data_IF_850601626760
#
_entry.id   IF_850601626760
#
_cell.length_a   1.000
_cell.length_b   1.000
_cell.length_c   1.000
_cell.angle_alpha   90.00
_cell.angle_beta   90.00
_cell.angle_gamma   90.00
#
_symmetry.space_group_name_H-M   'P 1'
#
loop_
_entity.id
_entity.type
_entity.pdbx_description
1 polymer ?
#
# COMPACT_ATOMS: atom_id res chain seq x y z
N UNK A 1 7.29 5.48 2.10
CA UNK A 1 7.43 4.90 3.11
C UNK A 1 7.59 4.29 4.69
N UNK A 2 7.89 5.57 4.65
CA UNK A 2 7.72 6.33 6.53
C UNK A 2 6.87 5.16 7.30
N UNK A 3 5.62 5.74 6.71
CA UNK A 3 4.03 4.74 7.28
C UNK A 3 3.87 3.83 7.51
N UNK A 4 4.59 2.85 6.31
CA UNK A 4 4.55 1.35 6.00
C UNK A 4 5.76 0.91 7.53
N UNK A 5 6.90 1.46 7.48
CA UNK A 5 7.62 1.32 8.60
C UNK A 5 7.15 1.05 9.87
N UNK A 6 5.91 2.05 10.19
CA UNK A 6 4.99 2.04 11.97
C UNK A 6 3.67 1.42 11.30
N UNK A 7 3.71 0.64 10.87
CA UNK A 7 2.71 -0.47 10.51
C UNK A 7 1.56 0.38 9.84
N UNK A 8 1.44 1.16 9.73
CA UNK A 8 0.14 2.09 8.98
C UNK A 8 -0.01 1.73 7.25
N UNK A 9 -0.85 0.90 7.01
CA UNK A 9 -1.44 0.48 5.95
C UNK A 9 -1.89 1.91 4.56
N UNK A 10 -1.48 1.60 3.57
CA UNK A 10 -1.81 2.44 2.66
C UNK A 10 -3.31 2.59 2.19
N UNK A 11 -4.06 3.78 1.56
CA UNK A 11 -5.35 3.73 1.01
C UNK A 11 -5.19 5.22 -0.09
N UNK A 12 -4.84 4.85 -1.21
CA UNK A 12 -4.67 5.71 -2.22
C UNK A 12 -4.82 5.15 -3.64
N UNK A 13 -5.08 5.81 -4.67
CA UNK A 13 -4.66 5.23 -6.46
C UNK A 13 -3.33 4.89 -6.26
N UNK A 14 -3.32 4.03 -7.42
CA UNK A 14 -1.80 3.39 -7.37
C UNK A 14 -1.39 3.89 -8.40
N UNK A 15 -0.47 5.22 -7.33
CA UNK A 15 0.78 5.66 -8.60
C UNK A 15 1.94 5.83 -7.77
N UNK A 16 3.30 5.89 -8.48
CA UNK A 16 4.63 5.80 -7.71
C UNK A 16 4.83 4.42 -7.66
N UNK A 17 5.83 4.18 -6.10
CA UNK A 17 5.78 3.01 -5.77
C UNK A 17 4.70 2.64 -5.36
N UNK A 18 3.26 2.67 -4.76
CA UNK A 18 2.30 2.12 -4.58
C UNK A 18 1.63 0.89 -5.21
N UNK A 19 2.33 1.02 -6.68
CA UNK A 19 2.12 0.19 -7.73
C UNK A 19 2.85 -1.04 -7.68
N UNK A 20 4.11 -1.00 -7.07
CA UNK A 20 4.85 -2.04 -6.45
C UNK A 20 4.61 -2.65 -4.98
N UNK A 21 3.61 -1.57 -4.35
CA UNK A 21 3.79 -2.21 -2.87
C UNK A 21 2.64 -2.67 -2.08
N UNK A 22 0.86 -2.63 -3.40
CA UNK A 22 -0.08 -2.81 -3.12
C UNK A 22 -0.48 -3.89 -3.34
N UNK A 23 -0.55 -4.49 -2.51
CA UNK A 23 -1.29 -6.31 -1.98
C UNK A 23 -2.94 -5.73 -1.61
N UNK A 24 -3.56 -5.81 -2.08
CA UNK A 24 -5.29 -5.84 -1.63
C UNK A 24 -5.68 -5.78 -0.76
N UNK A 25 -5.64 -5.53 0.36
CA UNK A 25 -6.40 -6.59 1.97
C UNK A 25 -5.37 -7.24 2.82
N UNK A 26 -4.05 -6.60 2.16
CA UNK A 26 -2.90 -7.30 2.88
C UNK A 26 -2.12 -6.39 3.33
N UNK A 27 -1.55 -5.40 2.43
CA UNK A 27 -0.85 -4.27 2.89
C UNK A 27 -1.41 -2.46 2.77
N UNK A 28 -2.74 -3.05 2.29
CA UNK A 28 -3.15 -1.41 2.25
C UNK A 28 -4.69 -1.85 1.05
N UNK A 29 -5.39 -0.52 0.59
CA UNK A 29 -6.27 -0.51 -0.87
C UNK A 29 -5.74 0.09 -1.28
N UNK A 30 -6.09 -0.26 -2.45
CA UNK A 30 -5.79 0.78 -4.06
C UNK A 30 -7.66 1.75 -4.19
N UNK A 31 -7.79 2.69 -4.67
CA UNK A 31 -8.46 3.41 -5.45
C UNK A 31 -8.44 3.68 -6.75
N UNK A 32 -9.69 3.20 -7.26
CA UNK A 32 -9.67 2.66 -8.74
C UNK A 32 -9.41 1.29 -8.97
N UNK A 33 -9.33 1.10 -10.45
CA UNK A 33 -9.17 -0.23 -11.18
C UNK A 33 -7.56 -0.25 -11.23
N UNK A 34 -6.70 -1.15 -11.36
CA UNK A 34 -5.32 -0.99 -11.41
C UNK A 34 -4.93 -0.89 -13.59
N UNK A 35 -5.91 -0.56 -13.73
CA UNK A 35 -6.24 -0.92 -15.48
C UNK A 35 -6.60 0.56 -15.87
N UNK A 36 -6.64 1.44 -15.34
CA UNK A 36 -7.85 2.65 -15.56
C UNK A 36 -6.93 4.03 -14.98
N UNK A 37 -5.52 4.49 -16.10
CA UNK A 37 -5.38 5.66 -15.71
C UNK A 37 -5.81 6.91 -15.61
N UNK A 38 -7.08 6.34 -16.36
CA UNK A 38 -8.41 7.40 -16.56
C UNK A 38 -9.69 7.59 -16.16
N UNK A 39 -9.54 6.80 -15.08
CA UNK A 39 -10.78 6.47 -14.22
C UNK A 39 -11.35 7.85 -13.86
N UNK A 40 -12.75 8.04 -13.84
CA UNK A 40 -13.71 9.52 -14.09
C UNK A 40 -13.81 9.82 -12.63
N UNK A 41 -13.40 10.90 -12.14
CA UNK A 41 -13.98 11.64 -10.53
C UNK A 41 -14.78 10.25 -9.72
N UNK A 42 -15.75 10.57 -10.49
CA UNK A 42 -16.78 9.37 -9.70
C UNK A 42 -16.95 7.95 -9.83
N UNK A 43 -15.80 7.52 -10.59
CA UNK A 43 -15.60 6.11 -10.10
C UNK A 43 -14.41 5.89 -8.76
N UNK A 44 -13.65 6.87 -9.64
CA UNK A 44 -12.70 7.09 -7.97
C UNK A 44 -13.74 7.51 -6.57
N UNK A 45 -14.22 8.04 -6.65
CA UNK A 45 -15.14 8.20 -5.57
C UNK A 45 -16.09 6.97 -4.63
N UNK A 46 -16.39 6.35 -6.14
CA UNK A 46 -17.22 5.21 -5.74
C UNK A 46 -16.42 3.97 -5.36
N UNK A 47 -15.03 4.10 -5.84
CA UNK A 47 -14.09 3.00 -5.40
C UNK A 47 -13.42 3.62 -3.70
N UNK A 48 -13.50 4.82 -3.62
CA UNK A 48 -13.08 5.38 -2.53
C UNK A 48 -14.14 5.00 -0.79
N UNK A 49 -15.47 5.40 -1.21
CA UNK A 49 -16.43 5.21 -0.45
C UNK A 49 -16.88 3.53 -0.22
N UNK A 50 -16.94 2.98 -1.44
CA UNK A 50 -17.24 1.54 -1.24
C UNK A 50 -16.57 0.98 -0.46
N UNK A 51 -15.20 0.98 -0.27
CA UNK A 51 -14.04 0.37 0.16
C UNK A 51 -13.82 0.71 1.53
N UNK A 52 -14.44 1.87 1.94
CA UNK A 52 -14.67 2.59 3.18
C UNK A 52 -15.64 2.00 4.04
N UNK A 53 -16.60 2.08 3.58
CA UNK A 53 -18.19 1.70 3.92
C UNK A 53 -17.85 0.35 4.41
N UNK A 54 -17.98 -0.63 3.21
CA UNK A 54 -17.53 -2.08 3.29
C UNK A 54 -16.13 -2.58 3.69
N UNK A 55 -15.47 -2.63 3.49
CA UNK A 55 -14.02 -2.65 3.63
C UNK A 55 -13.82 -2.71 5.35
N UNK A 56 -13.12 -1.51 5.12
CA UNK A 56 -11.67 -0.79 5.77
C UNK A 56 -12.40 0.04 7.13
N UNK A 57 -13.30 0.54 7.19
CA UNK A 57 -14.35 1.32 8.34
C UNK A 57 -14.74 -0.10 9.34
N UNK A 58 -15.49 -0.86 8.76
CA UNK A 58 -15.92 -2.38 9.45
C UNK A 58 -14.66 -2.80 10.13
N UNK A 59 -13.51 -3.38 8.95
CA UNK A 59 -12.67 -4.18 9.73
C UNK A 59 -11.84 -3.03 10.94
N UNK A 60 -11.71 -2.05 10.79
CA UNK A 60 -10.99 -1.51 11.62
C UNK A 60 -11.64 -1.57 13.21
N UNK A 61 -13.12 -0.74 13.23
CA UNK A 61 -14.00 -0.95 14.31
C UNK A 61 -13.98 -2.33 14.71
N UNK A 62 -14.42 -3.21 13.99
CA UNK A 62 -15.02 -5.10 14.35
C UNK A 62 -14.09 -6.07 14.92
N UNK A 63 -13.03 -5.84 13.64
CA UNK A 63 -11.95 -7.18 13.33
C UNK A 63 -10.50 -6.20 13.56
N UNK A 64 -10.57 -6.10 15.00
CA UNK A 64 -8.71 -5.31 16.12
C UNK A 64 -7.68 -6.67 15.48
N UNK A 65 -8.37 -7.95 15.32
CA UNK A 65 -6.92 -9.02 15.15
C UNK A 65 -6.60 -8.96 13.52
N UNK A 66 -7.66 -9.00 12.58
CA UNK A 66 -7.62 -8.86 11.08
C UNK A 66 -6.90 -7.55 10.81
N UNK A 67 -7.49 -6.58 11.78
CA UNK A 67 -6.59 -4.76 11.42
C UNK A 67 -4.68 -5.37 11.58
N UNK A 68 -4.30 -5.47 12.96
CA UNK A 68 -3.13 -6.18 13.50
C UNK A 68 -2.55 -6.57 12.33
N UNK A 69 -2.86 -7.82 11.59
CA UNK A 69 -2.41 -8.58 10.83
C UNK A 69 -2.38 -7.91 9.44
N UNK A 70 -2.85 -6.43 8.95
CA UNK A 70 -2.45 -5.96 8.08
C UNK A 70 -1.41 -5.32 8.63
N UNK A 71 -1.18 -4.50 9.83
CA UNK A 71 -0.39 -3.76 9.99
C UNK A 71 0.77 -4.34 9.69
N UNK A 72 0.94 -5.71 10.20
CA UNK A 72 2.34 -6.57 10.27
C UNK A 72 2.43 -6.55 8.93
N UNK A 73 1.80 -6.94 8.37
CA UNK A 73 2.13 -6.92 6.35
C UNK A 73 2.32 -5.88 6.01
N UNK A 74 2.36 -5.19 6.63
CA UNK A 74 2.55 -3.83 6.29
C UNK A 74 3.87 -3.35 6.34
N UNK A 75 4.40 -3.52 7.68
CA UNK A 75 5.83 -3.98 8.04
C UNK A 75 6.52 -5.05 7.37
N UNK A 76 6.38 -6.14 7.12
CA UNK A 76 7.11 -7.08 6.70
C UNK A 76 7.24 -7.31 4.92
N UNK A 77 6.26 -6.60 4.27
CA UNK A 77 6.41 -6.53 2.94
C UNK A 77 6.95 -4.98 2.85
N UNK A 78 6.17 -4.09 3.11
CA UNK A 78 6.39 -2.70 2.38
C UNK A 78 7.21 -1.73 3.28
N UNK A 79 7.95 -2.18 4.28
CA UNK A 79 8.91 -1.60 5.37
C UNK A 79 10.26 -2.37 4.63
N UNK A 80 10.38 -3.78 5.09
CA UNK A 80 11.28 -4.31 4.86
C UNK A 80 11.89 -4.24 2.96
N UNK A 81 11.41 -4.06 2.02
CA UNK A 81 11.56 -3.67 0.85
C UNK A 81 11.96 -2.49 0.81
N UNK A 82 11.28 -1.18 1.19
CA UNK A 82 11.73 0.00 0.71
C UNK A 82 12.08 0.71 1.80
N UNK A 83 13.35 0.36 1.75
CA UNK A 83 14.16 1.39 2.59
C UNK A 83 15.65 1.68 2.29
N UNK A 84 15.93 2.55 2.35
CA UNK A 84 17.42 3.30 1.75
C UNK A 84 18.23 2.25 2.22
N UNK A 85 18.86 1.67 3.19
CA UNK A 85 19.34 0.85 2.71
C UNK A 85 19.48 -0.62 1.50
N UNK A 86 18.48 -0.99 1.39
CA UNK A 86 18.35 -1.75 0.31
C UNK A 86 19.09 -1.33 -1.05
N UNK A 87 18.27 0.58 -1.29
CA UNK A 87 18.17 1.07 -2.11
C UNK A 87 19.36 1.53 -2.87
N UNK A 88 20.20 2.11 -1.85
CA UNK A 88 21.72 2.32 -1.73
C UNK A 88 22.76 0.88 -2.22
N UNK A 89 22.28 -0.18 -1.98
CA UNK A 89 23.18 -1.08 -1.94
C UNK A 89 23.08 -1.73 -3.61
N UNK A 90 22.27 -1.47 -4.37
CA UNK A 90 21.38 -2.07 -5.20
C UNK A 90 21.88 -0.63 -6.15
N UNK A 91 22.41 0.77 -6.23
CA UNK A 91 23.29 1.53 -6.51
C UNK A 91 24.17 1.56 -7.08
N UNK A 92 24.97 1.15 -5.52
CA UNK A 92 26.24 0.78 -5.80
C UNK A 92 26.95 -0.83 -6.67
N UNK A 93 25.93 -2.00 -6.27
CA UNK A 93 26.33 -2.90 -6.96
C UNK A 93 26.14 -3.16 -8.48
N UNK A 94 24.62 -1.90 -9.30
CA UNK A 94 24.19 -1.65 -10.49
C UNK A 94 25.31 -0.77 -11.43
N UNK A 95 25.39 0.01 -10.31
CA UNK A 95 25.63 1.20 -11.04
C UNK A 95 27.00 1.89 -11.27
N UNK A 96 27.39 2.01 -9.51
CA UNK A 96 29.14 2.24 -9.24
C UNK A 96 30.14 1.30 -9.38
N UNK A 97 30.02 -0.31 -8.69
CA UNK A 97 30.77 -1.32 -8.89
C UNK A 97 31.10 -1.99 -10.96
N UNK A 98 31.89 -1.37 -11.66
CA UNK A 98 32.37 -2.73 -12.38
C UNK A 98 33.18 -3.54 -12.25
#
# INVERSE_FOLDING_TARGET
MKAAHNGIPSFSILDGWWIEGCIEGLTGWSIGSPHDTEGSDQDHAHSLYGKLENVIIPMFYTKRENWIDIMRHTIAINASFFNTHRMVQQYVLNAYLL
#
